data_IF_360749977813
#
_entry.id   IF_360749977813
#
_cell.length_a   1.000
_cell.length_b   1.000
_cell.length_c   1.000
_cell.angle_alpha   90.00
_cell.angle_beta   90.00
_cell.angle_gamma   90.00
#
_symmetry.space_group_name_H-M   'P 1'
#
loop_
_entity.id
_entity.type
_entity.pdbx_description
1 polymer ?
#
# COMPACT_ATOMS: atom_id res chain seq x y z
N UNK A 1 -4.24 5.20 -16.99
CA UNK A 1 -3.41 3.92 -16.65
C UNK A 1 -4.36 3.18 -16.26
N UNK A 2 -4.15 1.99 -16.76
CA UNK A 2 -5.46 0.79 -15.85
C UNK A 2 -4.75 -0.22 -15.94
N UNK A 3 -5.34 -1.68 -15.41
CA UNK A 3 -5.22 -2.90 -15.12
C UNK A 3 -4.20 -3.50 -16.64
N UNK A 4 -3.01 -3.99 -16.21
CA UNK A 4 -1.87 -4.85 -17.39
C UNK A 4 -0.96 -3.92 -17.77
N UNK A 5 -1.43 -2.24 -17.57
CA UNK A 5 -0.34 -1.55 -17.99
C UNK A 5 1.03 -1.66 -17.12
N UNK A 6 1.97 -1.04 -18.40
CA UNK A 6 3.88 -1.36 -17.83
C UNK A 6 4.47 -0.25 -18.10
N UNK A 7 5.50 0.12 -17.48
CA UNK A 7 6.40 1.32 -17.56
C UNK A 7 7.63 0.73 -17.17
N UNK A 8 8.41 1.10 -17.78
CA UNK A 8 10.00 1.35 -17.11
C UNK A 8 10.08 2.88 -16.93
N UNK A 9 11.50 3.11 -15.97
CA UNK A 9 11.93 4.48 -15.87
C UNK A 9 13.90 3.60 -16.14
N UNK A 10 14.10 4.48 -17.21
CA UNK A 10 15.74 4.18 -17.56
C UNK A 10 15.66 2.38 -17.56
N UNK A 11 16.78 1.54 -17.60
CA UNK A 11 16.95 0.71 -17.80
C UNK A 11 16.62 -0.57 -16.46
N UNK A 12 16.24 0.34 -15.42
CA UNK A 12 16.62 -0.57 -14.08
C UNK A 12 15.05 -0.56 -13.16
N UNK A 13 14.30 0.61 -13.72
CA UNK A 13 13.39 0.57 -12.68
C UNK A 13 11.73 0.26 -13.70
N UNK A 14 10.88 -0.46 -13.11
CA UNK A 14 9.43 -0.91 -13.66
C UNK A 14 8.48 -0.54 -13.02
N UNK A 15 7.47 -0.04 -13.45
CA UNK A 15 6.29 -0.52 -12.77
C UNK A 15 4.88 -1.16 -13.57
N UNK A 16 4.02 -2.06 -12.66
CA UNK A 16 3.10 -2.27 -12.99
C UNK A 16 1.64 -2.21 -12.54
N UNK A 17 0.70 -2.00 -13.44
CA UNK A 17 -0.53 -1.22 -13.23
C UNK A 17 -1.40 -2.58 -12.45
N UNK A 18 -2.33 -2.61 -11.22
CA UNK A 18 -3.05 -3.47 -10.76
C UNK A 18 -4.38 -3.08 -11.04
N UNK A 19 -5.06 -1.95 -10.81
CA UNK A 19 -5.69 -1.71 -10.66
C UNK A 19 -6.10 0.66 -11.06
N UNK A 20 -6.94 0.74 -11.66
CA UNK A 20 -8.27 0.30 -12.27
C UNK A 20 -8.69 -0.59 -12.97
N UNK A 21 -9.58 -1.24 -13.17
CA UNK A 21 -9.64 -2.46 -14.14
C UNK A 21 -10.11 -1.78 -15.46
N UNK A 22 -10.00 -2.23 -16.18
CA UNK A 22 -10.02 -1.48 -17.68
C UNK A 22 -12.13 -1.88 -17.66
N UNK A 23 -12.62 -2.20 -17.45
CA UNK A 23 -14.52 -2.36 -17.50
C UNK A 23 -14.42 -2.28 -15.35
N UNK A 24 -15.08 -1.22 -15.49
CA UNK A 24 -15.91 -0.61 -14.13
C UNK A 24 -16.67 -1.83 -13.24
N UNK A 25 -16.16 -2.17 -12.42
CA UNK A 25 -16.81 -3.13 -11.35
C UNK A 25 -17.50 -2.79 -10.11
N UNK A 26 -18.56 -3.02 -10.03
CA UNK A 26 -19.73 -2.81 -9.16
C UNK A 26 -19.99 -3.87 -8.11
N UNK A 27 -19.99 -3.13 -6.88
CA UNK A 27 -20.09 -4.23 -5.74
C UNK A 27 -21.36 -4.25 -5.34
N UNK A 28 -22.36 -4.91 -5.21
CA UNK A 28 -23.19 -5.40 -4.22
C UNK A 28 -23.70 -3.93 -3.24
N UNK A 29 -24.42 -3.24 -3.06
CA UNK A 29 -24.63 -2.35 -2.11
C UNK A 29 -24.40 -1.28 -1.76
N UNK A 30 -23.19 -1.18 -2.91
CA UNK A 30 -22.26 0.05 -2.85
C UNK A 30 -23.21 0.97 -3.82
N UNK A 31 -23.59 2.53 -3.48
CA UNK A 31 -23.92 3.17 -4.69
C UNK A 31 -22.76 3.47 -5.71
N UNK A 32 -23.35 3.58 -6.97
CA UNK A 32 -22.94 3.79 -7.87
C UNK A 32 -22.62 5.65 -7.71
N UNK A 33 -21.05 5.72 -7.79
CA UNK A 33 -20.56 6.95 -7.67
C UNK A 33 -20.12 7.43 -6.29
N UNK A 34 -20.81 6.26 -5.34
CA UNK A 34 -20.61 6.70 -3.91
C UNK A 34 -18.87 6.73 -4.00
N UNK A 35 -18.49 7.27 -3.05
CA UNK A 35 -17.08 7.34 -2.50
C UNK A 35 -16.17 5.46 -2.26
N UNK A 36 -17.06 5.12 -1.82
CA UNK A 36 -16.33 3.26 -2.02
C UNK A 36 -16.74 3.17 -3.26
N UNK A 37 -17.10 3.21 -4.44
CA UNK A 37 -16.97 3.12 -5.50
C UNK A 37 -15.94 4.10 -6.52
N UNK A 38 -15.75 5.12 -5.99
CA UNK A 38 -13.95 5.83 -6.62
C UNK A 38 -12.86 5.51 -6.05
N UNK A 39 -13.36 5.17 -4.44
CA UNK A 39 -11.97 4.57 -4.36
C UNK A 39 -11.26 3.34 -4.57
N UNK A 40 -12.35 2.42 -4.88
CA UNK A 40 -12.23 0.59 -5.18
C UNK A 40 -11.83 1.51 -6.81
N UNK A 41 -11.73 2.30 -6.77
CA UNK A 41 -11.37 2.39 -8.89
C UNK A 41 -9.53 3.38 -8.58
N UNK A 42 -9.52 3.58 -7.22
CA UNK A 42 -8.09 4.27 -7.12
C UNK A 42 -6.95 3.33 -8.04
N UNK A 43 -5.85 4.10 -8.17
CA UNK A 43 -4.92 3.49 -8.66
C UNK A 43 -4.08 2.58 -8.10
N UNK A 44 -3.77 1.16 -8.02
CA UNK A 44 -2.72 0.61 -7.59
C UNK A 44 -1.90 -0.03 -8.60
N UNK A 45 -0.60 0.36 -7.94
CA UNK A 45 0.78 0.36 -8.78
C UNK A 45 1.90 -0.24 -8.16
N UNK A 46 2.89 -1.17 -9.07
CA UNK A 46 3.65 -1.50 -7.90
C UNK A 46 5.06 -1.41 -8.63
N UNK A 47 6.29 -0.78 -8.30
CA UNK A 47 7.35 -0.93 -8.60
C UNK A 47 8.41 -1.52 -8.26
N UNK A 48 9.17 -1.52 -9.32
CA UNK A 48 10.49 -2.93 -8.95
C UNK A 48 11.34 -2.43 -9.40
N UNK A 49 12.64 -2.79 -8.65
CA UNK A 49 14.51 -1.82 -8.54
C UNK A 49 14.98 -3.54 -8.16
N UNK A 50 15.58 -4.18 -9.29
CA UNK A 50 16.28 -5.21 -9.09
C UNK A 50 15.18 -6.43 -8.32
N UNK A 51 15.65 -6.38 -6.84
CA UNK A 51 15.19 -7.27 -5.48
C UNK A 51 14.38 -6.22 -5.19
N UNK A 52 14.63 -5.13 -5.15
CA UNK A 52 13.63 -4.24 -4.67
C UNK A 52 12.22 -3.83 -4.87
N UNK A 53 10.79 -3.57 -3.72
CA UNK A 53 9.53 -3.71 -4.77
C UNK A 53 8.92 -2.38 -3.67
N UNK A 54 8.44 -1.73 -4.45
CA UNK A 54 7.11 -1.05 -3.50
C UNK A 54 5.49 -1.03 -4.44
N UNK A 55 4.77 -1.05 -3.76
CA UNK A 55 3.02 -0.90 -3.58
C UNK A 55 2.35 0.32 -3.35
N UNK A 56 1.81 0.87 -4.27
CA UNK A 56 0.98 2.00 -4.18
C UNK A 56 -0.65 1.80 -3.98
N UNK A 57 -1.21 1.98 -3.03
CA UNK A 57 -2.64 1.18 -2.96
C UNK A 57 -3.93 1.99 -2.86
N UNK A 58 -3.52 3.00 -3.24
CA UNK A 58 -4.47 4.37 -3.70
C UNK A 58 -4.81 4.13 -2.21
N UNK A 59 -6.71 4.21 -2.53
CA UNK A 59 -7.75 4.16 -1.49
C UNK A 59 -8.72 2.99 -1.47
N UNK A 60 -8.74 2.19 -2.43
CA UNK A 60 -8.76 0.91 -2.40
C UNK A 60 -9.38 0.21 -0.93
N UNK A 61 -10.65 -0.31 -1.10
CA UNK A 61 -11.40 -0.90 -0.09
C UNK A 61 -11.02 -2.42 -0.23
N UNK A 62 -11.29 -2.87 0.99
CA UNK A 62 -10.89 -4.52 1.63
C UNK A 62 -12.09 -5.51 0.24
N UNK A 63 -13.10 -4.61 -0.29
CA UNK A 63 -13.19 -5.80 -1.49
C UNK A 63 -12.67 -5.70 -2.60
N UNK A 64 -11.77 -4.30 -3.17
CA UNK A 64 -10.70 -4.64 -4.05
C UNK A 64 -9.85 -5.50 -3.61
N UNK A 65 -9.24 -5.40 -2.28
CA UNK A 65 -8.38 -5.78 -1.74
C UNK A 65 -8.52 -7.32 -2.74
N UNK A 66 -9.59 -8.27 -2.09
CA UNK A 66 -9.63 -9.38 -2.36
C UNK A 66 -9.92 -9.48 -3.59
N UNK A 67 -10.55 -8.90 -4.55
CA UNK A 67 -10.47 -9.31 -5.92
C UNK A 67 -8.90 -9.37 -6.03
N UNK A 68 -8.00 -8.79 -5.79
CA UNK A 68 -6.32 -8.64 -6.24
C UNK A 68 -5.98 -9.47 -5.72
N UNK A 69 -6.29 -10.02 -4.55
CA UNK A 69 -5.43 -10.97 -3.82
C UNK A 69 -5.79 -12.30 -4.74
N UNK A 70 -7.11 -12.37 -5.04
CA UNK A 70 -7.77 -13.34 -6.22
C UNK A 70 -6.57 -13.95 -7.34
N UNK A 71 -6.80 -12.45 -7.59
CA UNK A 71 -6.44 -12.47 -9.27
C UNK A 71 -4.64 -12.48 -9.91
N UNK A 72 -3.87 -11.79 -8.63
CA UNK A 72 -2.48 -11.90 -8.56
C UNK A 72 -1.68 -12.33 -7.55
N UNK A 73 -2.33 -13.06 -6.41
CA UNK A 73 -1.85 -13.44 -5.30
C UNK A 73 -0.40 -13.09 -5.05
N UNK A 74 0.88 -13.86 -5.52
CA UNK A 74 2.20 -13.52 -4.89
C UNK A 74 2.45 -12.44 -5.63
N UNK A 75 2.04 -12.02 -7.29
CA UNK A 75 2.40 -11.12 -7.40
C UNK A 75 2.77 -9.55 -6.73
N UNK A 76 1.78 -9.25 -6.05
CA UNK A 76 1.50 -8.59 -4.92
C UNK A 76 2.52 -8.42 -4.05
N UNK A 77 3.52 -9.30 -3.72
CA UNK A 77 4.51 -9.19 -2.86
C UNK A 77 4.64 -7.95 -3.03
N UNK A 78 5.61 -7.20 -2.00
CA UNK A 78 6.10 -5.92 -1.73
C UNK A 78 6.93 -5.70 -0.47
N UNK A 79 8.13 -5.31 -0.47
CA UNK A 79 9.01 -5.04 0.97
C UNK A 79 7.95 -3.47 1.05
N UNK A 80 7.78 -2.72 0.21
CA UNK A 80 7.29 -1.57 1.35
C UNK A 80 5.72 -1.07 0.89
N UNK A 81 4.75 -0.62 1.61
CA UNK A 81 3.64 -0.31 1.48
C UNK A 81 3.51 0.92 1.83
N UNK A 82 2.69 1.95 0.25
CA UNK A 82 1.86 3.11 1.10
C UNK A 82 0.61 2.14 1.30
N UNK A 83 0.22 2.54 2.14
CA UNK A 83 -0.94 1.60 3.33
C UNK A 83 -2.25 2.35 2.64
N UNK A 84 -2.79 1.90 1.73
CA UNK A 84 -4.64 1.67 1.23
C UNK A 84 -5.21 2.73 2.22
N UNK A 85 -6.01 3.45 1.10
CA UNK A 85 -7.01 4.75 2.11
C UNK A 85 -6.10 4.89 3.56
N UNK A 86 -5.04 5.43 3.15
CA UNK A 86 -5.00 6.60 4.55
C UNK A 86 -4.47 5.30 5.79
N UNK A 87 -5.00 4.69 5.92
CA UNK A 87 -4.67 3.25 7.30
C UNK A 87 -6.31 3.82 7.84
N UNK A 88 -7.33 3.64 6.43
CA UNK A 88 -8.36 3.11 7.55
C UNK A 88 -9.22 1.95 7.46
N UNK A 89 -9.73 1.84 8.36
CA UNK A 89 -9.99 0.04 8.74
C UNK A 89 -11.11 -0.32 7.36
N UNK A 90 -11.49 0.29 6.46
CA UNK A 90 -12.07 0.09 5.05
C UNK A 90 -11.24 -0.67 4.39
N UNK A 91 -10.07 -0.39 4.19
CA UNK A 91 -8.73 -1.26 3.82
C UNK A 91 -7.23 -2.18 4.56
N UNK A 92 -7.09 -2.64 4.10
CA UNK A 92 -5.76 -3.22 4.94
C UNK A 92 -6.36 -4.50 5.66
N UNK A 93 -6.87 -5.58 5.09
CA UNK A 93 -7.62 -6.53 5.44
C UNK A 93 -5.77 -7.31 6.02
N UNK A 94 -6.29 -8.17 7.19
CA UNK A 94 -5.17 -8.74 7.55
C UNK A 94 -4.55 -10.10 6.45
N UNK A 95 -5.53 -10.70 5.63
CA UNK A 95 -4.84 -11.47 4.68
C UNK A 95 -4.26 -11.23 3.31
N UNK A 96 -4.61 -9.93 3.45
CA UNK A 96 -3.58 -8.58 2.50
C UNK A 96 -2.61 -8.65 2.81
N UNK A 97 -2.53 -8.14 3.71
CA UNK A 97 -1.14 -8.12 4.79
C UNK A 97 -0.17 -9.13 4.78
N UNK A 98 -0.76 -9.86 5.03
CA UNK A 98 0.32 -11.47 4.91
C UNK A 98 0.60 -11.64 3.60
N UNK A 99 -0.21 -11.40 2.55
CA UNK A 99 -0.24 -11.97 1.17
C UNK A 99 1.05 -10.98 0.65
N UNK A 100 0.76 -9.77 0.80
CA UNK A 100 1.64 -8.59 0.73
C UNK A 100 3.03 -8.78 1.01
N UNK A 101 3.11 -9.14 2.32
CA UNK A 101 4.23 -9.66 3.38
C UNK A 101 5.69 -8.13 3.40
N UNK A 102 4.81 -6.81 3.69
CA UNK A 102 5.60 -5.74 3.48
C UNK A 102 6.56 -5.30 4.94
N UNK A 103 8.00 -5.31 4.43
CA UNK A 103 8.84 -4.83 5.50
C UNK A 103 8.82 -3.40 6.19
N UNK A 104 8.17 -2.58 5.01
CA UNK A 104 8.04 -1.54 5.93
C UNK A 104 6.49 -1.41 5.15
N UNK A 105 5.72 -0.23 6.32
CA UNK A 105 4.43 0.66 5.37
C UNK A 105 4.41 1.62 6.02
N UNK A 106 3.87 2.57 5.33
CA UNK A 106 3.77 4.14 5.22
C UNK A 106 1.57 3.87 5.51
N UNK A 107 1.62 4.75 6.36
CA UNK A 107 0.75 5.31 6.29
C UNK A 107 1.11 6.95 6.21
N UNK A 108 0.02 7.38 5.18
CA UNK A 108 -0.13 8.91 4.82
C UNK A 108 -1.25 9.93 5.12
N UNK A 109 -1.42 10.32 6.37
CA UNK A 109 -2.44 10.72 6.84
C UNK A 109 -1.83 11.66 7.98
N UNK A 110 -2.45 13.06 7.98
CA UNK A 110 -2.41 13.86 8.83
C UNK A 110 -3.23 13.31 10.53
N UNK A 111 -3.09 12.33 10.73
CA UNK A 111 -3.94 11.43 12.03
C UNK A 111 -3.60 10.68 12.00
N UNK A 112 -3.83 9.46 13.30
CA UNK A 112 -4.13 7.81 12.95
C UNK A 112 -5.33 7.77 12.83
N UNK A 113 -6.09 7.22 11.75
CA UNK A 113 -7.59 6.87 11.68
C UNK A 113 -8.10 5.47 12.58
N UNK A 114 -7.37 4.67 12.01
CA UNK A 114 -6.96 3.43 12.70
C UNK A 114 -5.82 3.01 13.36
N UNK A 115 -6.00 2.97 14.85
CA UNK A 115 -5.05 2.17 15.72
C UNK A 115 -4.79 0.20 15.48
N UNK A 116 -6.28 0.31 14.81
CA UNK A 116 -6.13 -1.11 14.46
C UNK A 116 -5.41 -1.40 13.39
N UNK A 117 -5.13 -0.73 12.21
CA UNK A 117 -4.96 -0.91 10.69
C UNK A 117 -3.11 -0.77 11.13
N UNK A 118 -2.83 0.09 12.08
CA UNK A 118 -1.48 0.59 12.48
C UNK A 118 -1.01 -0.97 13.11
N UNK A 119 -1.61 -1.52 14.14
CA UNK A 119 -0.91 -2.49 14.91
C UNK A 119 -0.90 -3.87 13.95
N UNK A 120 -1.86 -4.12 13.03
CA UNK A 120 -2.07 -5.47 12.04
C UNK A 120 -0.74 -5.54 11.11
N UNK A 121 -0.44 -4.12 10.80
CA UNK A 121 1.15 -3.76 9.85
C UNK A 121 2.18 -4.68 11.06
N UNK A 122 2.06 -3.51 12.54
CA UNK A 122 3.19 -4.34 13.28
C UNK A 122 3.35 -5.80 13.49
N UNK A 123 2.23 -5.65 14.17
CA UNK A 123 1.87 -7.55 14.39
C UNK A 123 2.49 -8.32 13.39
N UNK A 124 2.19 -8.42 12.38
CA UNK A 124 2.82 -8.74 10.90
C UNK A 124 4.15 -8.54 10.26
N UNK A 125 4.82 -7.98 11.19
CA UNK A 125 6.55 -7.72 11.27
C UNK A 125 6.99 -6.84 10.33
N UNK A 126 5.88 -5.44 9.98
CA UNK A 126 6.38 -4.39 9.06
C UNK A 126 6.73 -3.18 10.49
N UNK A 127 8.04 -2.68 9.96
CA UNK A 127 8.11 -1.30 10.52
C UNK A 127 6.84 -0.20 10.01
N UNK A 128 6.44 0.17 10.84
CA UNK A 128 5.28 1.75 10.31
C UNK A 128 5.58 3.01 10.79
N UNK A 129 5.39 3.37 9.22
CA UNK A 129 5.70 4.58 9.18
C UNK A 129 4.55 5.82 9.63
N UNK A 130 3.89 6.83 10.23
CA UNK A 130 2.97 7.49 9.85
C UNK A 130 2.97 9.21 9.93
N UNK A 131 2.74 9.57 8.50
CA UNK A 131 3.64 11.22 8.51
C UNK A 131 3.04 11.80 9.74
N UNK A 132 1.56 11.36 10.34
CA UNK A 132 1.69 12.47 11.24
C UNK A 132 2.16 12.50 12.25
N UNK A 133 3.23 11.47 12.27
CA UNK A 133 3.97 11.40 13.66
C UNK A 133 5.20 11.63 13.12
N UNK A 134 5.69 10.98 12.65
CA UNK A 134 7.05 10.93 11.70
C UNK A 134 7.43 12.15 11.25
N UNK A 135 6.82 12.61 10.46
CA UNK A 135 6.96 13.81 9.64
C UNK A 135 7.12 13.25 7.97
N UNK A 136 7.68 13.53 7.27
CA UNK A 136 8.36 13.70 6.29
C UNK A 136 9.76 11.96 6.42
N UNK A 137 8.49 11.28 5.35
CA UNK A 137 9.22 9.75 5.69
C UNK A 137 9.61 9.41 3.95
N UNK A 138 11.45 9.37 4.13
CA UNK A 138 12.43 9.31 3.02
C UNK A 138 12.30 7.28 3.27
N UNK A 139 12.13 6.81 2.05
CA UNK A 139 12.63 5.41 1.83
C UNK A 139 13.34 5.40 0.41
N UNK A 140 14.55 4.93 0.75
CA UNK A 140 15.92 4.73 -0.48
C UNK A 140 15.98 3.40 -0.24
N UNK A 141 15.92 2.35 -1.69
CA UNK A 141 16.32 1.62 -1.66
C UNK A 141 17.25 1.49 -2.63
N UNK A 142 18.47 0.04 -3.01
CA UNK A 142 19.01 -0.41 -3.78
C UNK A 142 18.58 -1.35 -4.73
N UNK A 143 18.93 -1.89 -5.58
CA UNK A 143 18.41 -3.21 -6.34
C UNK A 143 18.60 -4.49 -6.01
N UNK A 144 19.63 -4.19 -4.50
CA UNK A 144 19.97 -5.60 -4.10
C UNK A 144 19.25 -5.91 -2.78
N UNK A 145 17.94 -5.03 -2.46
CA UNK A 145 17.07 -4.97 -1.93
C UNK A 145 17.20 -4.57 -0.17
N UNK A 146 18.27 -3.55 -0.36
CA UNK A 146 19.11 -3.07 0.79
C UNK A 146 17.89 -1.67 0.86
N UNK A 147 17.29 -1.49 2.17
CA UNK A 147 16.40 -0.23 2.25
C UNK A 147 17.51 0.56 3.52
N UNK A 148 16.94 2.02 3.75
CA UNK A 148 17.58 2.95 4.23
C UNK A 148 16.05 3.92 4.63
N UNK A 149 15.89 4.32 5.87
CA UNK A 149 15.13 5.21 6.13
C UNK A 149 15.17 6.41 6.45
N UNK A 150 14.74 7.42 6.31
CA UNK A 150 15.07 8.51 6.97
C UNK A 150 14.06 9.13 7.44
N UNK A 151 13.47 9.56 8.74
CA UNK A 151 12.10 10.94 9.29
C UNK A 151 12.28 12.41 9.59
N UNK A 152 11.63 12.84 9.01
CA UNK A 152 11.69 14.12 10.00
C UNK A 152 11.19 14.27 11.24
N UNK A 153 11.00 13.90 11.72
CA UNK A 153 10.55 13.51 13.43
C UNK A 153 11.55 12.52 13.81
N UNK A 154 12.46 12.70 15.02
CA UNK A 154 12.94 11.81 15.26
C UNK A 154 12.06 10.79 16.41
N UNK A 155 11.40 9.78 16.42
CA UNK A 155 10.48 9.12 17.05
C UNK A 155 11.42 8.44 18.37
N UNK A 156 11.95 8.92 19.50
CA UNK A 156 12.37 7.63 20.48
C UNK A 156 12.09 6.75 20.92
N UNK A 157 10.58 6.83 20.64
CA UNK A 157 9.67 5.68 21.17
C UNK A 157 8.38 4.94 20.17
N UNK A 158 7.77 4.13 20.60
CA UNK A 158 6.55 3.61 19.77
C UNK A 158 5.21 5.00 20.59
N UNK A 159 4.75 5.63 19.40
CA UNK A 159 3.66 6.14 20.46
C UNK A 159 2.20 5.74 21.10
N UNK A 160 2.19 4.33 20.27
CA UNK A 160 1.20 3.08 20.46
C UNK A 160 1.84 1.99 21.65
N UNK A 161 2.05 2.69 23.02
CA UNK A 161 2.28 1.39 23.60
C UNK A 161 1.13 1.13 24.37
#
# INVERSE_FOLDING_TARGET
LEEGDSFAFGAEVSAKVYNPEHEIKYYEGYPKNGTAFVNDHSLVIRFSYGASSMLFMGDVYTSRELDLMEKYGEALRSDVIKVGHHGNETSSSKSFIRLVGPRYACIINDSLDSVKVYNNYRKLGAAVFVTFVDGCVRLSADNARNYATVTEQDRQSDFLK
#
